data_IF_454375751234
#
_entry.id   IF_454375751234
#
_cell.length_a   1.000
_cell.length_b   1.000
_cell.length_c   1.000
_cell.angle_alpha   90.00
_cell.angle_beta   90.00
_cell.angle_gamma   90.00
#
_symmetry.space_group_name_H-M   'P 1'
#
loop_
_entity.id
_entity.type
_entity.pdbx_description
1 polymer ?
#
# COMPACT_ATOMS: atom_id res chain seq x y z
N UNK A 1 -0.77 3.86 -23.07
CA UNK A 1 0.72 4.42 -23.56
C UNK A 1 0.91 2.60 -22.57
N UNK A 2 2.36 1.97 -23.73
CA UNK A 2 3.10 1.34 -23.23
C UNK A 2 3.54 1.20 -22.08
N UNK A 3 3.86 -0.26 -21.21
CA UNK A 3 4.65 0.45 -19.85
C UNK A 3 5.90 0.58 -20.55
N UNK A 4 6.78 1.18 -19.51
CA UNK A 4 8.45 0.74 -19.64
C UNK A 4 8.87 -0.58 -19.30
N UNK A 5 10.26 -0.76 -20.39
CA UNK A 5 10.68 -2.18 -19.81
C UNK A 5 11.01 -2.32 -18.34
N UNK A 6 11.58 -0.95 -17.68
CA UNK A 6 11.64 -1.31 -16.55
C UNK A 6 10.10 -1.08 -15.36
N UNK A 7 9.46 -0.98 -16.28
CA UNK A 7 7.60 -1.20 -15.43
C UNK A 7 7.57 -2.68 -15.44
N UNK A 8 7.48 -3.27 -16.66
CA UNK A 8 7.69 -4.74 -17.07
C UNK A 8 8.38 -5.61 -16.08
N UNK A 9 9.35 -5.18 -15.86
CA UNK A 9 10.87 -5.74 -14.82
C UNK A 9 10.08 -6.14 -13.32
N UNK A 10 10.06 -4.70 -12.74
CA UNK A 10 9.04 -4.64 -11.45
C UNK A 10 8.06 -5.30 -11.43
N UNK A 11 6.96 -5.92 -12.07
CA UNK A 11 6.10 -6.30 -12.38
C UNK A 11 6.51 -7.60 -11.95
N UNK A 12 7.21 -8.55 -13.05
CA UNK A 12 7.31 -9.75 -13.00
C UNK A 12 8.30 -10.19 -10.95
N UNK A 13 9.24 -9.20 -10.65
CA UNK A 13 9.81 -9.22 -9.67
C UNK A 13 8.80 -9.22 -8.43
N UNK A 14 7.78 -8.07 -8.53
CA UNK A 14 6.68 -7.95 -7.60
C UNK A 14 5.83 -9.60 -7.27
N UNK A 15 5.75 -9.82 -8.26
CA UNK A 15 4.94 -11.18 -8.64
C UNK A 15 5.55 -12.57 -8.40
N UNK A 16 6.70 -12.42 -8.86
CA UNK A 16 7.85 -13.63 -7.54
C UNK A 16 8.15 -13.47 -6.68
N UNK A 17 7.96 -11.88 -5.83
CA UNK A 17 7.82 -12.02 -4.02
C UNK A 17 6.31 -12.08 -3.61
N UNK A 18 5.12 -12.67 -4.44
CA UNK A 18 3.72 -12.82 -4.21
C UNK A 18 2.94 -11.63 -4.38
N UNK A 19 3.29 -10.71 -4.83
CA UNK A 19 2.02 -9.82 -5.01
C UNK A 19 1.41 -9.96 -6.20
N UNK A 20 -0.31 -9.95 -5.89
CA UNK A 20 -0.73 -10.60 -7.13
C UNK A 20 -1.56 -9.11 -7.80
N UNK A 21 -1.53 -7.91 -7.12
CA UNK A 21 -1.63 -6.78 -8.20
C UNK A 21 -0.77 -5.56 -8.25
N UNK A 22 -0.47 -5.37 -9.19
CA UNK A 22 0.84 -4.49 -9.48
C UNK A 22 0.23 -3.05 -10.10
N UNK A 23 0.51 -2.01 -10.04
CA UNK A 23 0.39 -0.92 -10.72
C UNK A 23 1.38 0.09 -10.93
N UNK A 24 1.88 0.71 -11.54
CA UNK A 24 2.76 1.87 -11.98
C UNK A 24 2.09 3.23 -11.87
N UNK A 25 2.30 4.43 -11.26
CA UNK A 25 1.15 5.27 -11.86
C UNK A 25 2.02 6.70 -11.73
N UNK A 26 2.07 7.90 -12.66
CA UNK A 26 2.61 9.07 -12.61
C UNK A 26 2.03 9.78 -11.44
N UNK A 27 3.15 10.57 -10.81
CA UNK A 27 2.61 11.46 -9.56
C UNK A 27 1.79 12.43 -9.63
N UNK A 28 0.34 12.83 -8.65
CA UNK A 28 -0.31 14.15 -9.32
C UNK A 28 -1.08 13.77 -7.82
N UNK A 29 -1.55 15.07 -7.81
CA UNK A 29 -2.43 15.35 -6.66
C UNK A 29 -3.75 14.64 -6.58
N UNK A 30 -4.25 13.82 -5.83
CA UNK A 30 -5.14 13.04 -5.22
C UNK A 30 -6.62 13.74 -5.71
N UNK A 31 -7.03 12.71 -7.16
CA UNK A 31 -8.46 13.39 -7.45
C UNK A 31 -9.49 13.16 -6.20
N UNK A 32 -9.63 12.29 -5.47
CA UNK A 32 -10.44 12.48 -4.19
C UNK A 32 -10.09 12.78 -2.96
N UNK A 33 -9.09 13.93 -3.02
CA UNK A 33 -8.87 14.73 -1.57
C UNK A 33 -9.59 15.42 -1.34
N UNK A 34 -10.80 16.32 -1.89
CA UNK A 34 -11.85 17.17 -1.68
C UNK A 34 -12.81 16.74 -0.88
N UNK A 35 -13.11 15.05 -1.26
CA UNK A 35 -13.67 14.45 -0.83
C UNK A 35 -13.43 14.13 0.24
N UNK A 36 -12.37 13.53 0.92
CA UNK A 36 -11.76 13.10 1.93
C UNK A 36 -11.77 14.42 3.04
N UNK A 37 -11.55 15.38 2.25
CA UNK A 37 -11.03 16.71 3.45
C UNK A 37 -12.85 16.94 3.85
N UNK A 38 -13.95 17.02 2.61
CA UNK A 38 -15.33 17.10 2.98
C UNK A 38 -15.77 16.09 4.56
N UNK A 39 -15.47 14.83 4.26
CA UNK A 39 -15.49 13.49 5.44
C UNK A 39 -14.82 13.96 6.62
N UNK A 40 -13.48 14.43 6.32
CA UNK A 40 -12.85 15.00 7.96
C UNK A 40 -13.61 16.28 8.37
N UNK A 41 -13.96 16.98 7.94
CA UNK A 41 -15.05 17.84 8.00
C UNK A 41 -15.84 17.81 8.81
N UNK A 42 -16.90 16.82 8.69
CA UNK A 42 -17.88 16.29 8.88
C UNK A 42 -17.68 15.15 10.54
N UNK A 43 -16.38 15.68 10.65
CA UNK A 43 -15.50 14.80 11.74
C UNK A 43 -16.08 13.34 12.22
N UNK A 44 -16.08 13.00 10.83
CA UNK A 44 -16.20 11.32 10.48
C UNK A 44 -14.74 10.27 10.76
N UNK A 45 -14.02 11.16 10.99
CA UNK A 45 -12.73 10.56 11.50
C UNK A 45 -12.40 9.74 12.91
N UNK A 46 -13.43 10.22 13.83
CA UNK A 46 -14.42 10.01 14.82
C UNK A 46 -12.83 10.29 15.70
N UNK A 47 -12.56 9.73 16.89
CA UNK A 47 -11.13 9.47 17.37
C UNK A 47 -9.96 9.37 16.87
N UNK A 48 -9.44 9.08 15.34
CA UNK A 48 -8.64 8.69 14.43
C UNK A 48 -7.94 10.26 13.78
N UNK A 49 -7.29 10.81 14.95
CA UNK A 49 -6.81 12.33 15.01
C UNK A 49 -5.85 12.26 13.96
N UNK A 50 -5.11 11.15 13.75
CA UNK A 50 -3.79 10.77 12.82
C UNK A 50 -4.51 10.64 11.20
N UNK A 51 -5.99 10.63 10.90
CA UNK A 51 -6.25 11.02 9.77
C UNK A 51 -6.59 12.30 9.37
N UNK A 52 -6.59 13.20 10.08
CA UNK A 52 -6.64 14.52 10.14
C UNK A 52 -5.06 15.30 9.57
N UNK A 53 -3.73 14.61 10.84
CA UNK A 53 -2.68 14.78 10.52
C UNK A 53 -1.88 14.64 9.38
N UNK A 54 -2.53 13.51 8.63
CA UNK A 54 -1.75 12.97 7.43
C UNK A 54 -2.34 13.39 6.24
N UNK A 55 -3.66 14.45 6.22
CA UNK A 55 -4.58 14.94 5.10
C UNK A 55 -3.18 15.78 3.84
N UNK A 56 -2.34 16.48 4.29
CA UNK A 56 -1.47 17.15 3.17
C UNK A 56 -0.22 15.74 2.44
N UNK A 57 -0.28 14.90 3.10
CA UNK A 57 0.76 14.16 2.61
C UNK A 57 -0.20 12.77 1.52
N UNK A 58 -1.76 13.11 1.99
CA UNK A 58 -2.52 12.36 1.39
C UNK A 58 -2.59 12.97 -0.08
N UNK A 59 -2.72 14.14 0.30
CA UNK A 59 -3.32 15.46 -1.30
C UNK A 59 -1.74 15.08 -2.19
N UNK A 60 -1.29 15.01 -1.48
CA UNK A 60 0.72 15.23 -2.72
C UNK A 60 1.11 13.99 -1.91
N UNK A 61 1.86 13.50 -2.09
CA UNK A 61 2.71 12.32 -1.94
C UNK A 61 4.09 12.98 -2.07
N UNK A 62 4.39 14.10 -3.13
CA UNK A 62 5.47 14.60 -2.97
C UNK A 62 5.78 15.57 -1.69
N UNK A 63 5.18 15.73 -0.92
CA UNK A 63 5.16 16.49 0.23
C UNK A 63 5.72 15.05 1.38
N UNK A 64 6.18 14.26 0.98
CA UNK A 64 6.88 13.47 2.15
C UNK A 64 8.10 12.75 1.29
N UNK A 65 8.16 13.00 0.19
CA UNK A 65 9.41 12.84 -0.50
C UNK A 65 9.51 13.69 -2.00
N UNK A 66 10.12 14.67 -2.22
CA UNK A 66 9.99 15.77 -2.94
C UNK A 66 10.49 15.40 -4.37
N UNK A 67 11.12 14.76 -4.83
CA UNK A 67 11.36 14.30 -6.17
C UNK A 67 10.53 13.03 -6.70
N UNK A 68 9.78 12.42 -6.39
CA UNK A 68 8.75 11.46 -6.61
C UNK A 68 8.34 11.59 -8.06
N UNK A 69 8.36 11.08 -8.62
CA UNK A 69 8.04 11.31 -9.99
C UNK A 69 6.53 10.03 -10.36
N UNK A 70 6.72 8.85 -9.91
CA UNK A 70 5.74 7.86 -9.89
C UNK A 70 5.42 7.25 -8.52
N UNK A 71 3.80 6.57 -8.83
CA UNK A 71 3.73 5.68 -7.44
C UNK A 71 3.65 4.04 -7.71
N UNK A 72 4.49 2.93 -7.39
CA UNK A 72 4.32 2.10 -7.37
C UNK A 72 2.82 1.59 -6.15
N UNK A 73 1.82 0.68 -6.47
CA UNK A 73 0.65 0.24 -5.89
C UNK A 73 1.03 -1.54 -6.27
N UNK A 74 1.17 -2.00 -4.84
CA UNK A 74 0.44 -3.10 -4.61
C UNK A 74 -0.05 -4.22 -3.96
N UNK A 75 -0.89 -5.12 -4.04
CA UNK A 75 -2.01 -5.44 -3.80
C UNK A 75 -0.90 -6.94 -3.45
N UNK A 76 -1.46 -7.35 -2.07
CA UNK A 76 -0.96 -8.66 -1.69
C UNK A 76 -2.42 -9.20 -0.87
N UNK A 77 -2.61 -10.61 -1.26
CA UNK A 77 -3.95 -11.27 -1.05
C UNK A 77 -3.35 -12.11 0.33
N UNK A 78 -4.13 -11.97 1.31
CA UNK A 78 -4.45 -12.29 2.62
C UNK A 78 -5.19 -13.27 3.05
N UNK A 79 -5.97 -13.43 1.88
CA UNK A 79 -6.86 -14.92 2.13
C UNK A 79 -6.39 -16.27 2.01
N UNK A 80 -5.93 -16.55 2.72
CA UNK A 80 -4.81 -17.91 2.68
C UNK A 80 -5.49 -19.26 3.10
N UNK A 81 -6.42 -19.26 4.32
CA UNK A 81 -7.15 -19.90 4.68
C UNK A 81 -8.79 -20.16 4.61
N UNK A 82 -9.50 -20.95 4.19
CA UNK A 82 -10.65 -20.82 4.71
C UNK A 82 -11.15 -21.37 6.21
N UNK A 83 -12.56 -20.27 6.05
CA UNK A 83 -12.76 -20.14 7.74
C UNK A 83 -13.01 -21.47 8.19
N UNK A 84 -12.81 -21.82 9.28
CA UNK A 84 -13.09 -23.02 10.01
C UNK A 84 -15.01 -23.02 10.19
N UNK A 85 -15.44 -24.28 10.93
CA UNK A 85 -17.23 -24.06 11.03
C UNK A 85 -17.16 -23.03 11.86
N UNK A 86 -16.39 -23.35 12.97
CA UNK A 86 -16.67 -22.13 14.66
C UNK A 86 -16.65 -20.81 14.24
N UNK A 87 -16.28 -20.28 12.84
CA UNK A 87 -16.57 -18.84 12.32
C UNK A 87 -18.04 -18.47 11.64
N UNK A 88 -18.53 -19.56 11.69
CA UNK A 88 -20.10 -19.66 11.63
C UNK A 88 -21.40 -19.35 12.48
N UNK A 89 -20.36 -19.88 13.54
CA UNK A 89 -21.42 -19.63 15.04
C UNK A 89 -21.72 -18.09 15.50
N UNK A 90 -23.03 -17.60 15.68
CA UNK A 90 -23.41 -16.35 16.00
C UNK A 90 -22.72 -15.91 17.05
N UNK A 91 -22.52 -16.89 18.05
CA UNK A 91 -22.08 -16.83 19.64
C UNK A 91 -20.88 -16.16 19.37
N UNK A 92 -19.83 -16.59 18.06
CA UNK A 92 -18.62 -15.97 18.16
C UNK A 92 -18.16 -15.19 17.70
N UNK A 93 -17.23 -13.91 17.98
CA UNK A 93 -16.56 -12.45 17.52
C UNK A 93 -15.98 -13.42 16.18
N UNK A 94 -16.10 -12.82 15.36
CA UNK A 94 -15.04 -13.10 14.41
C UNK A 94 -14.38 -11.81 13.66
N UNK A 95 -12.88 -12.62 14.18
CA UNK A 95 -11.76 -11.46 13.99
C UNK A 95 -11.68 -11.63 12.48
N UNK A 96 -11.23 -10.38 11.81
CA UNK A 96 -10.73 -9.80 10.21
C UNK A 96 -9.12 -11.13 9.95
N UNK A 97 -9.88 -11.07 8.65
CA UNK A 97 -8.32 -12.52 8.28
C UNK A 97 -7.18 -11.63 8.25
N UNK A 98 -6.81 -9.87 7.79
CA UNK A 98 -5.89 -10.16 8.03
C UNK A 98 -4.77 -9.81 9.02
N UNK A 99 -5.81 -10.04 10.57
CA UNK A 99 -5.59 -9.97 11.63
C UNK A 99 -4.93 -11.45 12.04
N UNK A 100 -5.16 -12.83 11.18
CA UNK A 100 -4.92 -13.86 11.58
C UNK A 100 -3.12 -14.33 11.43
N UNK A 101 -2.50 -14.67 12.23
CA UNK A 101 -1.24 -15.02 12.21
C UNK A 101 -0.27 -13.79 12.52
N UNK A 102 0.91 -14.05 11.90
CA UNK A 102 2.03 -13.08 12.02
C UNK A 102 1.52 -11.71 11.16
N UNK A 103 2.49 -10.69 11.79
CA UNK A 103 2.16 -9.28 11.44
C UNK A 103 2.41 -9.17 9.99
N UNK A 104 1.29 -8.76 9.62
CA UNK A 104 1.58 -8.96 8.00
C UNK A 104 2.54 -7.43 7.71
N UNK A 105 2.28 -6.41 8.60
CA UNK A 105 3.19 -5.13 8.25
C UNK A 105 5.16 -5.84 7.85
N UNK A 106 5.12 -6.62 9.35
CA UNK A 106 7.12 -7.21 8.70
C UNK A 106 7.10 -7.83 7.44
N UNK A 107 5.92 -8.79 6.99
CA UNK A 107 6.01 -9.74 6.05
C UNK A 107 5.62 -8.51 4.89
N UNK A 108 5.27 -7.48 4.47
CA UNK A 108 5.15 -6.71 3.58
C UNK A 108 6.11 -6.15 3.53
N UNK A 109 6.79 -5.46 5.00
CA UNK A 109 7.89 -4.47 4.66
C UNK A 109 9.08 -5.23 3.85
N UNK A 110 9.62 -6.64 4.32
CA UNK A 110 10.57 -7.47 4.15
C UNK A 110 10.73 -7.83 2.20
N UNK A 111 9.26 -8.06 1.68
CA UNK A 111 9.08 -8.13 0.43
C UNK A 111 9.55 -6.60 -0.06
N UNK A 112 8.51 -5.54 0.03
CA UNK A 112 9.03 -4.59 -0.31
C UNK A 112 10.53 -3.80 -0.57
N UNK A 113 11.02 -4.17 0.83
CA UNK A 113 12.81 -3.88 1.30
C UNK A 113 13.44 -4.69 -0.26
N UNK A 114 12.89 -5.56 -0.39
CA UNK A 114 13.29 -6.71 -1.81
C UNK A 114 13.68 -5.92 -2.88
N UNK A 115 12.14 -5.52 -3.39
CA UNK A 115 11.60 -4.87 -4.59
C UNK A 115 12.65 -3.66 -4.38
N UNK A 116 12.46 -2.50 -3.30
CA UNK A 116 13.60 -1.29 -3.39
C UNK A 116 14.91 -1.75 -3.97
N UNK A 117 15.55 -2.41 -2.93
CA UNK A 117 16.97 -2.96 -3.59
C UNK A 117 17.33 -3.70 -4.60
N UNK A 118 15.79 -4.19 -5.61
CA UNK A 118 15.95 -4.42 -6.64
C UNK A 118 16.03 -3.16 -7.94
N UNK A 119 14.94 -2.37 -7.73
CA UNK A 119 14.42 -1.13 -8.18
C UNK A 119 16.08 -0.33 -8.31
N UNK A 120 16.82 -0.10 -6.95
CA UNK A 120 17.71 0.75 -6.93
C UNK A 120 19.46 -0.54 -7.72
N UNK A 121 19.01 -1.34 -7.79
CA UNK A 121 20.32 -1.83 -8.82
C UNK A 121 19.94 -1.84 -10.45
N UNK A 122 18.88 -1.90 -10.73
CA UNK A 122 18.54 -1.91 -12.16
C UNK A 122 18.57 -0.22 -12.47
N UNK A 123 18.58 0.51 -11.61
CA UNK A 123 18.56 2.57 -12.06
C UNK A 123 19.79 2.83 -11.43
N UNK A 124 20.95 1.70 -11.24
CA UNK A 124 22.57 2.33 -10.18
C UNK A 124 22.37 3.38 -9.72
N UNK A 125 21.08 3.61 -8.89
CA UNK A 125 21.06 4.55 -8.02
C UNK A 125 20.83 4.42 -6.63
N UNK A 126 21.38 5.55 -5.71
CA UNK A 126 20.98 5.03 -4.12
C UNK A 126 19.56 4.72 -3.75
N UNK A 127 19.66 4.86 -2.84
CA UNK A 127 18.14 4.71 -2.02
C UNK A 127 16.95 5.75 -2.37
N UNK A 128 16.13 5.80 -3.48
CA UNK A 128 15.24 6.70 -3.92
C UNK A 128 13.66 6.68 -3.56
N UNK A 129 13.82 5.76 -2.97
CA UNK A 129 12.24 5.22 -2.46
C UNK A 129 12.01 5.71 -0.91
N UNK A 130 10.32 5.96 -0.95
CA UNK A 130 9.81 5.52 0.52
C UNK A 130 8.77 4.71 0.59
N UNK A 131 8.73 3.75 1.62
CA UNK A 131 8.08 2.82 1.97
C UNK A 131 6.40 3.15 2.69
N UNK A 132 6.10 2.57 2.06
CA UNK A 132 4.07 3.03 2.82
C UNK A 132 3.24 2.07 2.52
N UNK A 133 3.08 2.08 4.06
CA UNK A 133 1.68 0.80 3.93
C UNK A 133 0.34 1.54 4.21
N UNK A 134 -0.37 1.23 3.65
CA UNK A 134 -1.79 1.53 3.72
C UNK A 134 -2.81 0.59 3.59
N UNK A 135 -3.86 0.47 4.91
CA UNK A 135 -4.71 -0.22 4.59
C UNK A 135 -6.01 0.22 4.01
N UNK A 136 -6.48 -0.37 3.37
CA UNK A 136 -7.86 -0.57 2.45
C UNK A 136 -8.74 -1.69 3.26
#
# INVERSE_FOLDING_TARGET
MRPSSLTLLLREKASELGFELVGAIPISRSKTIDIYNAWLKKGYAGSMAYLERHAELKEDPRKLLPQTMSLLALGFNYKTLEPSEQVQNPDIGCISRYAWGDDYHDLIRSKLSVLEDFLCRELNAGKLSRLSLIHI
#
